data_IF_127662556039
#
_entry.id   IF_127662556039
#
_cell.length_a   1.000
_cell.length_b   1.000
_cell.length_c   1.000
_cell.angle_alpha   90.00
_cell.angle_beta   90.00
_cell.angle_gamma   90.00
#
_symmetry.space_group_name_H-M   'P 1'
#
loop_
_entity.id
_entity.type
_entity.pdbx_description
1 polymer ?
#
# COMPACT_ATOMS: atom_id res chain seq x y z
N UNK A 1 -8.91 -0.67 5.79
CA UNK A 1 -9.09 0.58 6.29
C UNK A 1 -8.61 1.87 5.53
N UNK A 2 -9.39 3.33 5.08
CA UNK A 2 -8.97 4.43 4.28
C UNK A 2 -8.02 4.64 4.72
N UNK A 3 -7.70 4.57 5.93
CA UNK A 3 -6.30 5.33 6.51
C UNK A 3 -4.80 4.29 6.14
N UNK A 4 -5.14 3.38 6.07
CA UNK A 4 -3.87 2.01 5.44
C UNK A 4 -3.63 2.91 3.98
N UNK A 5 -4.80 2.86 3.28
CA UNK A 5 -4.90 3.15 1.62
C UNK A 5 -3.97 4.30 1.81
N UNK A 6 -4.05 5.22 2.30
CA UNK A 6 -3.60 6.77 2.43
C UNK A 6 -1.92 6.66 2.91
N UNK A 7 -1.94 5.57 3.86
CA UNK A 7 -0.70 5.90 4.51
C UNK A 7 0.66 5.50 3.44
N UNK A 8 -0.30 3.77 2.49
CA UNK A 8 0.73 3.32 1.19
C UNK A 8 0.88 4.82 0.67
N UNK A 9 0.10 5.74 -0.26
CA UNK A 9 -0.21 6.48 -1.03
C UNK A 9 0.92 7.38 -0.67
N UNK A 10 0.82 7.86 0.58
CA UNK A 10 1.52 9.18 1.10
C UNK A 10 3.21 8.51 1.29
N UNK A 11 3.47 7.23 1.54
CA UNK A 11 4.76 6.77 1.57
C UNK A 11 5.42 6.34 0.26
N UNK A 12 4.78 5.75 -0.83
CA UNK A 12 5.05 5.09 -2.04
C UNK A 12 4.79 6.22 -2.47
N UNK A 13 3.97 7.00 -3.05
CA UNK A 13 3.22 7.75 -3.98
C UNK A 13 2.56 7.42 -5.18
N UNK A 14 2.31 6.25 -4.98
CA UNK A 14 1.73 5.43 -5.93
C UNK A 14 0.06 5.99 -6.17
N UNK A 15 -0.71 5.24 -7.03
CA UNK A 15 -2.05 5.02 -7.15
C UNK A 15 -3.16 4.60 -5.65
N UNK A 16 -4.10 4.91 -5.59
CA UNK A 16 -4.90 4.54 -5.43
C UNK A 16 -5.45 2.77 -5.29
N UNK A 17 -5.11 2.94 -6.67
CA UNK A 17 -5.93 1.59 -6.92
C UNK A 17 -4.34 0.26 -7.03
N UNK A 18 -3.30 0.84 -7.13
CA UNK A 18 -2.17 -0.39 -6.80
C UNK A 18 -2.04 0.04 -5.16
N UNK A 19 -2.21 0.82 -4.13
CA UNK A 19 -2.31 0.80 -2.54
C UNK A 19 -2.97 -0.26 -2.40
N UNK A 20 -4.02 -0.19 -3.20
CA UNK A 20 -5.79 -1.36 -2.64
C UNK A 20 -4.92 -2.54 -2.86
N UNK A 21 -4.14 -2.61 -3.98
CA UNK A 21 -3.92 -4.17 -4.34
C UNK A 21 -3.27 -4.24 -3.81
N UNK A 22 -1.90 -3.42 -3.48
CA UNK A 22 -0.92 -3.69 -2.12
C UNK A 22 -1.09 -4.53 -0.94
N UNK A 23 -1.99 -3.48 -0.59
CA UNK A 23 -2.88 -4.18 0.91
C UNK A 23 -3.47 -4.96 0.45
N UNK A 24 -4.11 -5.57 -0.11
CA UNK A 24 -5.19 -6.92 -0.17
C UNK A 24 -4.32 -8.06 -0.16
N UNK A 25 -2.85 -7.87 -1.14
CA UNK A 25 -1.92 -9.02 -1.39
C UNK A 25 -0.93 -8.88 0.13
N UNK A 26 -0.82 -8.23 0.86
CA UNK A 26 -0.56 -8.25 2.10
C UNK A 26 -1.29 -8.66 3.14
N UNK A 27 -2.50 -8.79 2.83
CA UNK A 27 -3.56 -8.86 4.22
C UNK A 27 -3.65 -7.84 5.08
N UNK A 28 -3.72 -6.72 4.26
CA UNK A 28 -4.20 -5.65 4.88
C UNK A 28 -3.21 -4.61 5.82
N UNK A 29 -1.73 -5.09 5.72
CA UNK A 29 -0.73 -4.43 6.83
C UNK A 29 0.07 -3.77 5.63
N UNK A 30 0.14 -2.20 6.21
CA UNK A 30 0.50 -1.23 5.31
C UNK A 30 1.82 -1.41 5.19
N UNK A 31 2.46 -1.71 6.37
CA UNK A 31 4.10 -1.70 6.44
C UNK A 31 4.66 -2.82 5.01
N UNK A 32 3.84 -3.84 5.10
CA UNK A 32 4.08 -4.78 4.25
C UNK A 32 4.07 -4.17 2.61
N UNK A 33 2.86 -3.91 2.42
CA UNK A 33 2.46 -3.20 1.21
C UNK A 33 3.29 -2.43 0.67
N UNK A 34 4.06 -1.26 1.62
CA UNK A 34 4.53 -0.08 1.22
C UNK A 34 5.72 -0.65 0.82
N UNK A 35 6.46 -1.62 1.57
CA UNK A 35 7.70 -2.16 0.99
C UNK A 35 7.55 -3.09 -0.27
N UNK A 36 6.73 -3.89 -0.37
CA UNK A 36 6.24 -4.21 -1.46
C UNK A 36 6.39 -3.96 -2.74
N UNK A 37 6.03 -2.70 -2.68
CA UNK A 37 5.64 -1.17 -3.94
C UNK A 37 7.12 -0.75 -4.02
N UNK A 38 8.02 -0.78 -3.09
CA UNK A 38 9.45 0.03 -2.94
C UNK A 38 10.27 -1.15 -3.91
N UNK A 39 9.99 -2.40 -3.46
CA UNK A 39 10.90 -3.46 -4.44
C UNK A 39 10.56 -4.24 -5.47
N UNK A 40 9.41 -3.79 -6.05
CA UNK A 40 8.56 -3.90 -7.41
C UNK A 40 9.98 -3.55 -8.64
#
# INVERSE_FOLDING_TARGET
PEEDIELVISQTQCDREKAIEALEACGGQPAEAILKIMTE
#
